data_IF_486071776282
#
_entry.id   IF_486071776282
#
_cell.length_a   1.000
_cell.length_b   1.000
_cell.length_c   1.000
_cell.angle_alpha   90.00
_cell.angle_beta   90.00
_cell.angle_gamma   90.00
#
_symmetry.space_group_name_H-M   'P 1'
#
loop_
_entity.id
_entity.type
_entity.pdbx_description
1 polymer ?
#
# COMPACT_ATOMS: atom_id res chain seq x y z
N UNK A 1 10.61 41.10 -1.85
CA UNK A 1 9.19 40.46 -1.16
C UNK A 1 8.88 39.22 -2.04
N UNK A 2 9.52 38.19 -1.37
CA UNK A 2 9.16 37.25 -2.21
C UNK A 2 7.97 36.64 -1.44
N UNK A 3 7.04 35.88 -2.84
CA UNK A 3 5.72 36.00 -2.25
C UNK A 3 5.25 34.63 -1.93
N UNK A 4 5.34 34.12 -0.75
CA UNK A 4 5.14 32.71 0.01
C UNK A 4 3.81 32.38 -0.99
N UNK A 5 3.85 31.91 -1.88
CA UNK A 5 2.55 31.36 -2.69
C UNK A 5 2.25 29.85 -1.86
N UNK A 6 1.37 29.75 -1.00
CA UNK A 6 1.15 28.87 -0.66
C UNK A 6 0.63 27.94 -1.46
N UNK A 7 1.35 26.66 -1.60
CA UNK A 7 0.59 25.61 -2.58
C UNK A 7 -0.70 25.29 -2.30
N UNK A 8 -1.99 25.25 -3.34
CA UNK A 8 -3.28 24.56 -3.15
C UNK A 8 -2.68 23.28 -3.12
N UNK A 9 -3.73 22.75 -2.19
CA UNK A 9 -4.18 21.02 -2.60
C UNK A 9 -4.31 20.63 -3.72
N UNK A 10 -4.51 21.39 -4.78
CA UNK A 10 -4.71 20.88 -6.40
C UNK A 10 -3.17 21.01 -6.62
N UNK A 11 -2.36 21.78 -6.71
CA UNK A 11 -1.06 21.92 -6.47
C UNK A 11 -0.29 20.58 -6.27
N UNK A 12 -0.62 20.37 -5.29
CA UNK A 12 0.17 19.38 -4.68
C UNK A 12 -0.31 18.38 -5.34
N UNK A 13 -1.58 17.65 -5.78
CA UNK A 13 -2.09 16.53 -6.10
C UNK A 13 -1.94 16.54 -7.79
N UNK A 14 -1.77 17.80 -8.64
CA UNK A 14 -1.25 17.72 -10.13
C UNK A 14 0.89 17.70 -9.68
N UNK A 15 1.60 17.98 -9.22
CA UNK A 15 2.93 17.38 -8.84
C UNK A 15 2.99 16.02 -8.10
N UNK A 16 1.82 14.96 -7.78
CA UNK A 16 2.25 14.16 -7.58
C UNK A 16 1.54 13.01 -8.79
N UNK A 17 0.85 13.55 -9.28
CA UNK A 17 0.62 13.04 -10.71
C UNK A 17 1.79 12.79 -11.96
N UNK A 18 2.01 14.25 -11.86
CA UNK A 18 3.27 14.58 -12.76
C UNK A 18 4.67 13.75 -12.17
N UNK A 19 4.61 13.46 -11.24
CA UNK A 19 6.29 12.76 -10.39
C UNK A 19 5.89 10.47 -10.39
N UNK A 20 4.69 10.64 -10.23
CA UNK A 20 4.02 8.91 -10.84
C UNK A 20 4.32 8.56 -11.97
N UNK A 21 3.67 10.08 -12.48
CA UNK A 21 3.74 9.51 -14.63
C UNK A 21 5.09 9.60 -15.17
N UNK A 22 6.14 10.17 -14.23
CA UNK A 22 7.77 10.09 -14.67
C UNK A 22 8.45 8.48 -14.52
N UNK A 23 6.90 8.10 -13.34
CA UNK A 23 7.85 6.92 -13.05
C UNK A 23 6.90 5.52 -13.82
N UNK A 24 5.88 5.78 -14.87
CA UNK A 24 5.09 5.30 -15.66
C UNK A 24 3.78 4.26 -14.69
N UNK A 25 3.78 5.50 -13.12
CA UNK A 25 2.82 5.00 -12.66
C UNK A 25 1.42 5.76 -12.88
N UNK A 26 0.53 5.08 -13.20
CA UNK A 26 -0.91 5.35 -13.39
C UNK A 26 -1.84 4.96 -13.15
N UNK A 27 -3.24 4.29 -12.94
CA UNK A 27 -4.42 4.16 -12.73
C UNK A 27 -4.20 2.56 -13.02
N UNK A 28 -3.73 2.66 -14.04
CA UNK A 28 -3.96 1.23 -14.97
C UNK A 28 -2.77 0.37 -14.36
N UNK A 29 -1.27 0.81 -14.34
CA UNK A 29 -0.76 0.03 -13.31
C UNK A 29 -1.15 -0.14 -11.97
N UNK A 30 -2.03 0.90 -11.50
CA UNK A 30 -2.18 0.67 -10.10
C UNK A 30 -3.24 -0.39 -10.18
N UNK A 31 -4.36 -0.68 -11.33
CA UNK A 31 -5.11 -1.84 -11.33
C UNK A 31 -4.56 -3.02 -11.56
N UNK A 32 -3.29 -2.92 -12.12
CA UNK A 32 -2.74 -4.19 -12.34
C UNK A 32 -2.02 -5.14 -11.20
N UNK A 33 -1.14 -3.68 -10.36
CA UNK A 33 -0.25 -4.01 -9.51
C UNK A 33 -1.07 -4.57 -8.46
N UNK A 34 -2.72 -3.80 -8.43
CA UNK A 34 -3.67 -4.47 -7.14
C UNK A 34 -4.11 -5.65 -7.15
N UNK A 35 -4.67 -5.99 -8.18
CA UNK A 35 -5.21 -7.28 -8.92
C UNK A 35 -4.04 -8.64 -8.78
N UNK A 36 -3.09 -8.19 -9.21
CA UNK A 36 -1.52 -9.03 -8.94
C UNK A 36 -1.38 -9.69 -7.61
N UNK A 37 -1.17 -8.44 -6.90
CA UNK A 37 -1.09 -7.99 -5.75
C UNK A 37 -1.83 -8.93 -4.29
N UNK A 38 -3.02 -9.19 -4.93
CA UNK A 38 -4.36 -9.75 -3.99
C UNK A 38 -4.55 -10.77 -4.70
N UNK A 39 -4.14 -11.56 -5.60
CA UNK A 39 -3.84 -12.79 -6.06
C UNK A 39 -2.78 -13.66 -5.43
N UNK A 40 -1.59 -12.55 -5.19
CA UNK A 40 -0.65 -13.57 -4.17
C UNK A 40 -1.15 -13.89 -2.51
N UNK A 41 -1.47 -13.18 -2.03
CA UNK A 41 -1.79 -12.20 -0.78
C UNK A 41 -3.16 -13.52 -0.58
N UNK A 42 -4.30 -14.08 -1.28
CA UNK A 42 -5.40 -15.49 -1.73
C UNK A 42 -4.86 -16.38 -1.68
N UNK A 43 -3.39 -16.07 -2.39
CA UNK A 43 -2.70 -18.03 -2.24
C UNK A 43 -1.64 -18.17 -1.44
N UNK A 44 -1.20 -17.19 -0.21
CA UNK A 44 -0.24 -17.13 0.36
C UNK A 44 -0.92 -18.08 1.74
N UNK A 45 -0.84 -18.92 2.21
CA UNK A 45 -0.84 -19.89 3.25
C UNK A 45 -0.86 -19.56 4.88
N UNK A 46 -0.41 -18.50 4.87
CA UNK A 46 -0.24 -17.62 6.16
C UNK A 46 -1.48 -16.27 6.06
N UNK A 47 -1.09 -15.51 5.04
CA UNK A 47 -2.35 -14.74 4.65
C UNK A 47 -3.86 -14.85 3.91
N UNK A 48 -3.44 -15.79 3.64
CA UNK A 48 -4.72 -16.69 2.61
C UNK A 48 -5.88 -16.46 3.58
N UNK A 49 -5.68 -17.34 4.76
CA UNK A 49 -6.70 -17.87 5.83
C UNK A 49 -7.23 -16.44 6.41
N UNK A 50 -6.33 -15.41 6.88
CA UNK A 50 -6.95 -13.92 7.64
C UNK A 50 -7.60 -13.35 6.21
N UNK A 51 -7.35 -12.91 5.17
CA UNK A 51 -7.83 -12.68 4.36
C UNK A 51 -9.35 -12.96 4.13
N UNK A 52 -10.06 -14.45 3.42
CA UNK A 52 -10.94 -15.26 3.39
C UNK A 52 -11.97 -14.63 4.88
N UNK A 53 -11.06 -15.15 6.50
CA UNK A 53 -12.01 -14.82 7.29
C UNK A 53 -12.35 -13.63 6.85
N UNK A 54 -11.60 -12.19 6.58
CA UNK A 54 -12.04 -10.87 6.43
C UNK A 54 -13.16 -10.66 5.52
N UNK A 55 -12.58 -11.01 4.46
CA UNK A 55 -13.43 -10.99 3.04
C UNK A 55 -14.10 -12.27 2.64
N UNK A 56 -14.75 -12.44 3.39
CA UNK A 56 -15.66 -14.00 2.84
C UNK A 56 -16.37 -14.01 1.29
N UNK A 57 -16.26 -14.50 0.76
CA UNK A 57 -16.94 -14.41 -0.71
C UNK A 57 -16.23 -13.38 -1.86
N UNK A 58 -16.97 -12.20 -2.37
CA UNK A 58 -16.95 -11.31 -3.26
C UNK A 58 -15.77 -10.62 -3.00
N UNK A 59 -14.58 -10.50 -3.57
CA UNK A 59 -13.51 -9.41 -3.44
C UNK A 59 -13.50 -8.39 -3.78
N UNK A 60 -14.57 -8.16 -4.90
CA UNK A 60 -14.29 -6.75 -5.92
C UNK A 60 -14.52 -5.58 -5.00
N UNK A 61 -15.77 -5.39 -4.40
CA UNK A 61 -15.27 -4.27 -3.36
C UNK A 61 -14.17 -4.15 -2.54
N UNK A 62 -13.24 -5.35 -2.31
CA UNK A 62 -12.48 -4.57 -1.37
C UNK A 62 -11.47 -4.06 -2.53
N UNK A 63 -11.34 -5.01 -3.47
CA UNK A 63 -10.33 -4.60 -4.66
C UNK A 63 -10.37 -3.32 -5.36
N UNK A 64 -11.87 -3.04 -5.50
CA UNK A 64 -12.06 -1.42 -5.72
C UNK A 64 -11.28 -0.41 -4.54
N UNK A 65 -11.63 -0.34 -3.62
CA UNK A 65 -10.78 0.02 -2.33
C UNK A 65 -9.92 0.31 -1.96
N UNK A 66 -8.98 -0.89 -2.72
CA UNK A 66 -7.85 -0.89 -2.23
C UNK A 66 -6.80 -0.38 -3.75
N UNK A 67 -7.56 -0.27 -4.98
CA UNK A 67 -7.38 0.41 -5.99
C UNK A 67 -7.40 2.06 -5.75
N UNK A 68 -8.66 2.31 -5.01
CA UNK A 68 -8.79 3.95 -4.60
C UNK A 68 -7.43 4.34 -3.62
N UNK A 69 -6.74 3.24 -2.37
CA UNK A 69 -5.70 3.28 -1.59
C UNK A 69 -5.12 4.00 -1.98
N UNK A 70 -4.61 3.00 -3.11
CA UNK A 70 -2.83 3.28 -3.72
C UNK A 70 -3.10 3.86 -4.59
N UNK A 71 -4.03 4.72 -5.44
CA UNK A 71 -4.59 6.29 -6.22
C UNK A 71 -4.43 7.18 -5.31
N UNK A 72 -4.55 7.21 -4.33
CA UNK A 72 -4.29 8.14 -3.20
C UNK A 72 -3.27 7.98 -2.60
N UNK A 73 -2.79 7.54 -2.56
CA UNK A 73 -1.03 7.05 -2.07
C UNK A 73 -0.03 7.38 -3.48
N UNK A 74 -0.31 6.93 -4.29
CA UNK A 74 0.89 7.37 -5.48
C UNK A 74 0.37 8.38 -6.38
N UNK A 75 -0.98 8.98 -6.47
CA UNK A 75 -1.43 10.09 -7.40
C UNK A 75 -2.49 11.10 -6.16
N UNK A 76 -2.24 11.39 -5.19
CA UNK A 76 -2.78 11.90 -4.63
C UNK A 76 -4.52 11.95 -4.59
N UNK A 77 -5.15 10.95 -5.22
CA UNK A 77 -6.37 10.69 -5.63
C UNK A 77 -7.14 11.05 -4.15
N UNK A 78 -8.53 11.00 -4.51
CA UNK A 78 -9.34 11.64 -3.13
C UNK A 78 -10.52 10.60 -2.82
N UNK A 79 -10.61 9.81 -3.95
CA UNK A 79 -11.54 8.85 -3.18
C UNK A 79 -11.89 7.90 -2.55
N UNK A 80 -10.19 7.45 -1.72
CA UNK A 80 -10.14 6.47 -0.89
C UNK A 80 -10.51 7.42 0.56
N UNK A 81 -11.88 6.82 1.16
CA UNK A 81 -12.25 7.32 2.78
C UNK A 81 -12.10 6.38 4.07
N UNK A 82 -11.67 5.57 3.75
CA UNK A 82 -10.95 4.53 4.43
C UNK A 82 -10.26 4.60 5.35
N UNK A 83 -10.51 3.57 6.92
CA UNK A 83 -9.68 4.23 7.96
C UNK A 83 -8.65 2.89 8.31
N UNK A 84 -7.18 2.81 7.42
CA UNK A 84 -6.68 1.29 7.90
C UNK A 84 -6.88 0.79 8.81
N UNK A 85 -6.26 1.51 9.89
CA UNK A 85 -6.06 1.50 11.67
C UNK A 85 -7.35 0.67 12.31
N UNK A 86 -8.25 0.82 12.19
CA UNK A 86 -9.61 0.72 12.74
C UNK A 86 -9.67 -0.87 11.67
N UNK A 87 -9.52 -0.96 10.81
CA UNK A 87 -9.97 -1.99 9.71
C UNK A 87 -8.88 -3.40 9.97
N UNK A 88 -7.60 -3.45 10.74
CA UNK A 88 -6.82 -4.09 11.06
C UNK A 88 -6.81 -4.31 12.38
N UNK A 89 -6.97 -3.30 13.15
CA UNK A 89 -7.03 -3.77 14.84
C UNK A 89 -7.98 -4.57 15.45
N UNK A 90 -9.37 -4.77 14.17
CA UNK A 90 -10.42 -5.86 14.73
C UNK A 90 -9.59 -7.30 14.16
N UNK A 91 -8.82 -7.54 13.30
CA UNK A 91 -8.35 -8.58 13.12
C UNK A 91 -7.93 -9.61 14.02
N UNK A 92 -8.44 -10.43 14.99
CA UNK A 92 -7.33 -11.07 16.17
C UNK A 92 -6.34 -11.93 15.61
N UNK A 93 -6.29 -12.36 14.20
CA UNK A 93 -5.34 -13.09 13.83
C UNK A 93 -4.05 -12.48 12.99
N UNK A 94 -4.20 -11.32 12.97
CA UNK A 94 -2.88 -10.50 12.41
C UNK A 94 -2.25 -10.26 13.65
N UNK A 95 -0.41 -10.73 13.28
CA UNK A 95 0.35 -10.15 14.43
C UNK A 95 1.48 -9.81 13.20
N UNK A 96 2.73 -9.63 13.79
CA UNK A 96 3.97 -8.72 13.28
C UNK A 96 4.05 -9.40 12.48
N UNK A 97 4.71 -11.01 12.60
CA UNK A 97 5.47 -11.66 11.23
C UNK A 97 4.19 -11.42 9.63
N UNK A 98 2.89 -11.22 9.97
CA UNK A 98 2.26 -11.42 8.38
C UNK A 98 2.13 -10.29 8.01
N UNK A 99 3.02 -8.87 8.71
CA UNK A 99 3.48 -7.50 7.86
C UNK A 99 4.57 -7.92 7.09
N UNK A 100 5.96 -9.08 7.65
CA UNK A 100 6.38 -8.86 6.82
C UNK A 100 6.02 -10.18 5.70
N UNK A 101 5.45 -10.66 5.40
CA UNK A 101 4.92 -11.73 4.47
C UNK A 101 4.47 -10.90 3.57
N UNK A 102 3.43 -9.89 3.64
CA UNK A 102 2.89 -9.01 2.93
C UNK A 102 3.93 -8.13 2.83
N UNK A 103 4.95 -8.15 3.08
CA UNK A 103 5.93 -6.81 2.63
C UNK A 103 6.56 -7.48 1.47
N UNK A 104 6.72 -8.70 1.72
CA UNK A 104 7.84 -9.96 0.72
C UNK A 104 6.94 -9.86 -0.77
N UNK A 105 5.50 -10.32 -0.50
CA UNK A 105 4.52 -10.47 -1.53
C UNK A 105 4.01 -9.28 -2.79
N UNK A 106 4.46 -8.28 -1.89
CA UNK A 106 4.38 -6.88 -2.46
C UNK A 106 5.18 -6.47 -3.26
N UNK A 107 6.59 -6.80 -2.66
CA UNK A 107 7.70 -6.64 -3.06
C UNK A 107 8.31 -7.72 -4.31
N UNK A 108 7.57 -8.57 -4.06
CA UNK A 108 7.18 -9.95 -5.45
C UNK A 108 6.51 -9.54 -6.40
N UNK A 109 5.61 -8.51 -6.06
CA UNK A 109 4.58 -7.63 -7.24
C UNK A 109 4.89 -6.73 -7.57
N UNK A 110 5.93 -5.78 -7.08
CA UNK A 110 6.25 -4.93 -7.81
C UNK A 110 7.63 -5.17 -8.62
N UNK A 111 8.52 -6.45 -8.48
CA UNK A 111 9.38 -6.80 -9.18
C UNK A 111 9.34 -7.29 -10.51
N UNK A 112 7.58 -7.79 -11.00
CA UNK A 112 7.32 -8.73 -12.11
C UNK A 112 6.61 -7.53 -12.63
N UNK A 113 5.97 -6.37 -12.26
CA UNK A 113 4.79 -5.57 -12.45
C UNK A 113 5.28 -4.71 -13.01
N UNK A 114 6.39 -3.59 -12.04
CA UNK A 114 6.69 -2.49 -12.32
C UNK A 114 7.30 -1.80 -13.70
N UNK A 115 7.02 -0.77 -14.17
CA UNK A 115 7.21 -0.20 -14.92
C UNK A 115 9.18 0.09 -14.82
N UNK A 116 9.45 0.68 -13.95
CA UNK A 116 10.69 0.82 -13.84
C UNK A 116 11.23 0.34 -12.35
N UNK A 117 12.43 0.22 -11.91
CA UNK A 117 13.10 -0.01 -10.78
C UNK A 117 12.43 1.33 -9.82
N UNK A 118 12.73 2.06 -10.52
CA UNK A 118 12.23 3.82 -9.25
C UNK A 118 11.06 3.42 -8.78
N UNK A 119 9.83 3.12 -9.88
CA UNK A 119 8.81 2.37 -9.45
C UNK A 119 8.74 1.56 -7.81
N UNK A 120 9.48 0.56 -7.85
CA UNK A 120 9.34 -0.16 -7.14
C UNK A 120 10.01 0.11 -6.11
N UNK A 121 11.26 1.22 -5.81
CA UNK A 121 12.11 1.96 -4.85
C UNK A 121 10.41 2.63 -4.48
N UNK A 122 9.85 3.95 -5.19
CA UNK A 122 8.58 4.58 -4.41
C UNK A 122 7.49 3.71 -3.95
N UNK A 123 7.44 2.42 -4.67
CA UNK A 123 5.96 2.04 -3.94
C UNK A 123 6.41 1.03 -2.58
N UNK A 124 7.50 0.81 -2.62
CA UNK A 124 8.32 0.19 -1.11
C UNK A 124 8.33 0.88 -0.25
N UNK A 125 9.05 2.38 -0.36
CA UNK A 125 9.44 3.10 0.79
C UNK A 125 7.88 3.11 1.58
N UNK A 126 6.96 3.12 0.51
CA UNK A 126 5.54 4.05 1.08
C UNK A 126 4.79 2.58 1.64
N UNK A 127 4.72 1.43 1.27
CA UNK A 127 4.46 0.31 1.29
C UNK A 127 4.87 0.07 3.13
N UNK A 128 6.48 -0.14 3.38
CA UNK A 128 7.00 -0.19 4.72
C UNK A 128 6.90 0.83 5.80
N UNK A 129 6.06 2.18 4.85
CA UNK A 129 5.76 3.18 6.19
C UNK A 129 4.11 2.56 6.48
N UNK A 130 3.17 2.34 5.80
CA UNK A 130 2.30 2.15 5.98
C UNK A 130 2.38 0.40 7.03
N UNK A 131 2.99 -0.25 6.52
CA UNK A 131 3.02 -1.91 7.37
C UNK A 131 3.50 -1.60 9.21
N UNK A 132 4.44 -0.55 9.40
CA UNK A 132 5.21 0.04 10.65
C UNK A 132 4.32 0.75 11.18
N UNK A 133 3.49 1.59 10.28
CA UNK A 133 2.47 2.18 11.32
C UNK A 133 1.23 1.32 11.64
N UNK A 134 1.06 0.29 10.98
CA UNK A 134 -0.37 -0.56 11.04
C UNK A 134 0.12 -1.64 12.49
N UNK A 135 1.42 -2.06 12.17
CA UNK A 135 2.05 -2.68 12.93
C UNK A 135 1.91 -2.67 14.73
N UNK A 136 2.88 -1.19 14.45
CA UNK A 136 2.48 -0.52 15.78
C UNK A 136 1.22 -0.40 16.43
N UNK A 137 0.13 0.19 15.39
CA UNK A 137 -1.02 0.39 15.99
C UNK A 137 -1.36 -1.17 16.72
N UNK A 138 -0.73 -2.17 16.13
CA UNK A 138 -1.42 -3.63 16.36
C UNK A 138 -1.02 -4.14 17.57
N UNK A 139 0.29 -3.76 17.78
CA UNK A 139 0.99 -4.56 18.82
C UNK A 139 1.72 -3.96 20.15
N UNK A 140 1.35 -1.81 20.18
CA UNK A 140 1.32 -1.28 21.26
C UNK A 140 3.12 -1.53 21.12
N UNK A 141 3.93 -2.00 20.14
CA UNK A 141 5.38 -2.41 20.04
C UNK A 141 5.95 -1.32 18.86
N UNK A 142 6.73 -0.57 18.89
CA UNK A 142 7.18 -0.33 17.71
C UNK A 142 7.85 -1.47 16.85
N UNK A 143 7.74 -1.45 15.52
CA UNK A 143 8.16 -2.36 14.55
C UNK A 143 9.76 -2.86 14.99
N UNK A 144 9.87 -4.16 14.60
CA UNK A 144 11.01 -4.42 15.16
C UNK A 144 11.59 -4.47 13.92
N UNK A 145 12.61 -3.34 13.75
CA UNK A 145 13.35 -2.79 12.16
C UNK A 145 14.83 -3.81 13.12
N UNK A 146 15.17 -4.67 12.14
CA UNK A 146 16.08 -5.79 12.05
C UNK A 146 17.05 -4.11 11.36
N UNK A 147 17.73 -3.65 11.89
CA UNK A 147 18.69 -2.69 11.10
C UNK A 147 19.73 -4.22 10.22
N UNK A 148 19.34 -4.09 8.91
CA UNK A 148 20.44 -4.82 8.27
C UNK A 148 21.46 -3.81 8.17
N UNK A 149 22.74 -4.23 8.97
CA UNK A 149 23.94 -3.22 9.33
C UNK A 149 24.83 -4.32 8.45
N UNK A 150 24.76 -4.60 7.07
CA UNK A 150 26.43 -4.89 6.36
C UNK A 150 26.44 -4.20 5.34
#
# INVERSE_FOLDING_TARGET
MSDIRVRSANDRRRDMRLAAGRLGVDEAYISTLVETFYDRVRSDPELGPIFARAIPGDWGPHLAKMKDFWASVALGDTRYDGRPVPAHQKLSDLKPPHFAIWLALFHHTLRDTAPSLEAVDFFMEKARRIAQSLEFAISGVPPILKERRT
#
